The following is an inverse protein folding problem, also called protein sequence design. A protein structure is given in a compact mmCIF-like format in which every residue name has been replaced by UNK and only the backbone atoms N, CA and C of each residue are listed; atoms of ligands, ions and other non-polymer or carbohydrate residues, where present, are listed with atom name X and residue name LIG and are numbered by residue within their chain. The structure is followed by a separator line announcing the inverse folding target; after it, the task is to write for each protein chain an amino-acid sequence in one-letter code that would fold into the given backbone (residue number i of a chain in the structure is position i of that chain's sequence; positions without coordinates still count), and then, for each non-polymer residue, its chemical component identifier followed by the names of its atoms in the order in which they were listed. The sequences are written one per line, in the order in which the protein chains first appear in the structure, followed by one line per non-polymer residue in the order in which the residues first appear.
data_IF_203407364754
#
_entry.id   IF_203407364754
#
_cell.length_a   1.000
_cell.length_b   1.000
_cell.length_c   1.000
_cell.angle_alpha   90.00
_cell.angle_beta   90.00
_cell.angle_gamma   90.00
#
_symmetry.space_group_name_H-M   'P 1'
#
loop_
_entity.id
_entity.type
_entity.pdbx_description
1 polymer ?
#
# COMPACT_ATOMS: atom_id res chain seq x y z
N UNK A 1 11.47 35.81 14.63
CA UNK A 1 10.84 34.67 13.92
C UNK A 1 9.38 33.85 14.36
N UNK A 2 8.23 34.44 13.80
CA UNK A 2 6.75 33.80 13.94
C UNK A 2 6.88 32.32 14.19
N UNK A 3 6.69 31.74 15.82
CA UNK A 3 5.97 30.61 15.62
C UNK A 3 5.13 29.85 14.58
N UNK A 4 5.00 29.36 13.82
CA UNK A 4 4.31 29.07 12.61
C UNK A 4 3.71 27.69 13.12
N UNK A 5 1.59 27.81 13.19
CA UNK A 5 0.85 27.39 13.36
C UNK A 5 1.09 25.67 13.93
N UNK A 6 0.48 25.59 14.40
CA UNK A 6 0.56 23.81 15.00
C UNK A 6 -0.54 23.13 13.93
N UNK A 7 -0.11 22.13 13.14
CA UNK A 7 -0.56 21.89 11.89
C UNK A 7 -1.70 20.95 12.59
N UNK A 8 -2.64 20.81 12.83
CA UNK A 8 -3.59 19.62 13.59
C UNK A 8 -3.33 18.64 12.29
N UNK A 9 -3.19 17.60 12.48
CA UNK A 9 -3.53 15.86 11.92
C UNK A 9 -4.44 15.86 11.63
N UNK A 10 -4.78 15.75 10.17
CA UNK A 10 -6.47 15.12 10.32
C UNK A 10 -6.79 13.90 10.45
N UNK A 11 -7.87 13.62 11.21
CA UNK A 11 -8.70 12.37 11.97
C UNK A 11 -8.38 11.07 10.63
N UNK A 12 -8.57 9.92 11.21
CA UNK A 12 -8.24 8.58 10.09
C UNK A 12 -9.63 8.96 9.85
N UNK A 13 -9.77 8.44 8.48
CA UNK A 13 -10.52 8.20 7.55
C UNK A 13 -11.56 7.21 8.02
N UNK A 14 -12.74 7.24 8.34
CA UNK A 14 -14.00 6.12 8.98
C UNK A 14 -14.60 5.69 7.81
N UNK A 15 -14.82 4.42 7.42
CA UNK A 15 -15.39 3.60 6.67
C UNK A 15 -16.83 3.09 7.63
N UNK A 16 -18.04 2.82 6.76
CA UNK A 16 -19.32 2.49 7.14
C UNK A 16 -19.39 1.10 7.89
N UNK A 17 -18.25 -0.29 7.19
CA UNK A 17 -18.88 -1.31 7.86
C UNK A 17 -17.73 -2.36 7.17
N UNK A 18 -17.35 -3.17 7.86
CA UNK A 18 -16.23 -4.17 7.78
C UNK A 18 -16.21 -4.76 5.76
N UNK A 19 -17.67 -5.13 5.70
CA UNK A 19 -18.01 -5.59 3.94
C UNK A 19 -17.76 -4.71 3.75
N UNK A 20 -18.03 -3.21 3.68
CA UNK A 20 -17.05 -2.07 2.79
C UNK A 20 -16.17 -2.13 2.82
N UNK A 21 -14.89 -2.20 3.60
CA UNK A 21 -14.07 -2.10 3.99
C UNK A 21 -13.36 -4.08 3.18
N UNK A 22 -14.03 -4.46 3.01
CA UNK A 22 -13.47 -6.04 2.56
C UNK A 22 -14.24 -5.87 1.09
N UNK A 23 -15.08 -5.28 0.74
CA UNK A 23 -14.95 -5.35 -0.75
C UNK A 23 -14.32 -4.18 -1.63
N UNK A 24 -13.55 -3.37 -0.95
CA UNK A 24 -12.73 -2.00 -1.50
C UNK A 24 -11.55 -2.48 -1.40
N UNK A 25 -10.91 -3.67 -0.11
CA UNK A 25 -9.93 -3.99 -0.05
C UNK A 25 -9.70 -5.19 -1.27
N UNK A 26 -10.77 -5.69 -1.54
CA UNK A 26 -10.72 -6.40 -2.96
C UNK A 26 -10.49 -5.83 -4.18
N UNK A 27 -11.31 -4.74 -4.48
CA UNK A 27 -11.21 -3.59 -5.79
C UNK A 27 -9.83 -3.34 -6.02
N UNK A 28 -8.85 -2.68 -4.60
CA UNK A 28 -7.58 -2.23 -4.56
C UNK A 28 -6.67 -3.14 -5.08
N UNK A 29 -7.06 -4.37 -4.22
CA UNK A 29 -6.22 -5.44 -4.62
C UNK A 29 -6.30 -6.01 -6.63
N UNK A 30 -7.30 -6.68 -6.50
CA UNK A 30 -7.36 -7.16 -7.45
C UNK A 30 -8.09 -6.54 -9.24
N UNK A 31 -8.35 -5.06 -9.04
CA UNK A 31 -8.69 -4.47 -10.51
C UNK A 31 -7.44 -4.23 -11.27
N UNK A 32 -7.68 -4.49 -12.15
CA UNK A 32 -6.70 -4.23 -13.53
C UNK A 32 -6.27 -2.47 -14.38
N UNK A 33 -5.81 -1.59 -13.98
CA UNK A 33 -5.90 0.04 -15.00
C UNK A 33 -4.57 0.72 -15.19
N UNK A 34 -3.38 -0.01 -15.06
CA UNK A 34 -2.18 0.50 -15.06
C UNK A 34 -1.70 -0.66 -16.76
N UNK A 35 -1.07 0.01 -17.23
CA UNK A 35 -0.61 0.12 -18.83
C UNK A 35 1.00 -0.40 -18.88
N UNK A 36 1.70 -1.08 -19.19
CA UNK A 36 2.95 -1.39 -19.79
C UNK A 36 3.21 -0.79 -21.12
N UNK A 37 3.69 0.27 -21.84
CA UNK A 37 3.85 0.86 -23.07
C UNK A 37 4.29 -0.79 -23.89
N UNK A 38 5.53 -1.95 -23.45
CA UNK A 38 6.02 -2.72 -23.76
C UNK A 38 4.82 -3.90 -23.96
N UNK A 39 3.76 -3.81 -23.18
CA UNK A 39 2.31 -4.74 -23.25
C UNK A 39 1.19 -3.98 -23.12
N UNK A 40 0.50 -3.26 -24.05
CA UNK A 40 -0.66 -2.72 -23.08
C UNK A 40 -1.77 -3.53 -23.42
N UNK A 41 -1.53 -4.82 -24.21
CA UNK A 41 -2.82 -5.38 -24.14
C UNK A 41 -3.20 -6.25 -23.04
N UNK A 42 -1.92 -6.23 -21.66
CA UNK A 42 -1.57 -7.10 -20.05
C UNK A 42 -2.39 -5.91 -19.57
N UNK A 43 -3.48 -5.54 -18.99
CA UNK A 43 -3.47 -4.73 -17.55
C UNK A 43 -2.82 -5.29 -16.66
N UNK A 44 -2.62 -4.58 -15.59
CA UNK A 44 -1.82 -4.62 -14.26
C UNK A 44 -2.62 -3.74 -13.63
N UNK A 45 -2.63 -4.33 -12.13
CA UNK A 45 -3.00 -4.34 -10.90
C UNK A 45 -1.87 -3.47 -10.52
N UNK A 46 -1.52 -2.40 -9.01
CA UNK A 46 -0.18 -2.68 -8.46
C UNK A 46 0.59 -3.50 -8.20
N UNK A 47 1.72 -2.95 -8.10
CA UNK A 47 2.89 -4.35 -7.99
C UNK A 47 3.12 -5.30 -6.50
N UNK A 48 2.31 -5.25 -6.04
CA UNK A 48 1.82 -6.48 -4.98
C UNK A 48 2.81 -7.37 -4.68
N UNK A 49 2.98 -7.93 -5.53
CA UNK A 49 3.97 -9.18 -5.52
C UNK A 49 5.45 -8.63 -5.39
N UNK A 50 5.87 -7.55 -5.33
CA UNK A 50 7.05 -6.83 -5.52
C UNK A 50 7.28 -6.42 -4.24
N UNK A 51 7.56 -6.74 -3.12
CA UNK A 51 7.51 -6.16 -1.44
C UNK A 51 9.06 -5.78 -1.43
N UNK A 52 10.01 -5.70 -2.05
CA UNK A 52 11.51 -5.02 -1.96
C UNK A 52 11.13 -3.49 -1.79
N UNK A 53 10.47 -3.07 -2.58
CA UNK A 53 10.63 -1.70 -2.92
C UNK A 53 9.15 -0.76 -3.43
N UNK A 54 8.94 0.18 -3.56
CA UNK A 54 8.01 0.99 -3.85
C UNK A 54 6.74 1.54 -3.31
N UNK A 55 6.49 0.95 -2.00
CA UNK A 55 5.63 0.90 -0.80
C UNK A 55 4.48 2.30 -0.97
N UNK A 56 5.30 3.49 -1.08
CA UNK A 56 5.06 4.74 -1.37
C UNK A 56 3.92 5.03 -2.57
N UNK A 57 4.30 4.05 -3.76
CA UNK A 57 3.79 4.42 -4.79
C UNK A 57 2.58 3.14 -4.96
N UNK A 58 2.53 2.44 -4.63
CA UNK A 58 1.51 1.65 -4.05
C UNK A 58 0.52 2.02 -3.32
N UNK A 59 0.58 2.50 -2.27
CA UNK A 59 -0.13 3.21 -1.02
C UNK A 59 -0.81 4.27 -1.94
N UNK A 60 -0.09 5.60 -2.73
CA UNK A 60 -0.69 6.23 -3.16
C UNK A 60 -1.70 5.98 -4.22
N UNK A 61 -0.94 4.81 -5.08
CA UNK A 61 -2.15 4.28 -6.14
C UNK A 61 -3.26 3.65 -5.72
N UNK A 62 -3.27 3.30 -4.39
CA UNK A 62 -4.55 2.41 -3.71
C UNK A 62 -5.13 3.37 -3.79
N UNK A 63 -4.61 4.90 -3.02
CA UNK A 63 -5.87 5.78 -2.64
C UNK A 63 -6.19 6.69 -3.81
N UNK A 64 -5.70 6.73 -4.64
CA UNK A 64 -5.96 7.36 -6.44
C UNK A 64 -7.33 6.18 -6.59
N UNK A 65 -6.86 5.06 -6.73
CA UNK A 65 -8.18 4.41 -7.43
C UNK A 65 -9.47 4.42 -6.35
N UNK A 66 -9.26 4.25 -5.75
CA UNK A 66 -10.40 4.41 -4.02
C UNK A 66 -11.34 5.88 -4.50
N UNK A 67 -10.48 6.70 -4.27
CA UNK A 67 -11.06 8.34 -5.02
C UNK A 67 -11.81 8.00 -6.08
N UNK A 68 -11.07 7.91 -7.23
CA UNK A 68 -11.58 7.71 -8.76
C UNK A 68 -13.06 6.85 -8.67
N UNK A 69 -13.21 6.06 -7.79
CA UNK A 69 -14.34 4.90 -7.43
C UNK A 69 -15.60 5.93 -6.51
N UNK A 70 -14.89 6.68 -5.87
CA UNK A 70 -15.75 7.96 -5.27
C UNK A 70 -15.90 7.44 -4.00
N UNK A 71 -15.27 6.80 -3.30
CA UNK A 71 -15.08 5.87 -1.94
C UNK A 71 -14.15 7.45 -1.40
N UNK A 72 -14.13 6.90 -0.26
CA UNK A 72 -13.41 8.40 0.62
C UNK A 72 -12.14 7.40 1.15
N UNK A 73 -10.92 8.21 0.61
CA UNK A 73 -9.67 8.19 0.50
C UNK A 73 -9.39 7.88 1.73
N UNK A 74 -8.62 6.74 2.29
CA UNK A 74 -7.86 6.47 3.03
C UNK A 74 -6.32 7.25 3.32
N UNK A 75 -6.43 7.70 5.23
CA UNK A 75 -5.04 8.31 5.22
C UNK A 75 -4.24 7.48 5.04
N UNK A 76 -2.45 7.50 5.37
CA UNK A 76 -1.78 7.00 5.09
C UNK A 76 -1.10 6.46 6.81
N UNK A 77 -0.62 5.65 6.61
CA UNK A 77 0.19 4.84 7.72
C UNK A 77 1.65 4.74 7.68
N UNK A 78 2.62 5.46 8.14
CA UNK A 78 3.65 5.19 8.12
C UNK A 78 4.32 4.90 9.17
N UNK A 79 4.98 3.71 9.20
CA UNK A 79 6.23 3.00 10.09
C UNK A 79 7.74 2.87 9.42
N UNK A 80 8.24 2.95 11.31
CA UNK A 80 9.46 3.33 10.89
C UNK A 80 10.64 2.32 11.90
N UNK A 81 11.41 1.67 11.48
CA UNK A 81 11.99 0.84 12.43
C UNK A 81 13.54 -0.04 11.68
N UNK A 82 13.76 -1.05 12.20
CA UNK A 82 14.65 -2.24 11.17
C UNK A 82 13.07 -3.29 11.28
N UNK A 83 12.43 -2.74 9.62
CA UNK A 83 11.55 -3.46 9.38
C UNK A 83 11.59 -4.76 8.62
N UNK A 84 11.07 -6.22 9.21
CA UNK A 84 11.75 -7.21 8.49
C UNK A 84 10.29 -7.99 8.07
N UNK A 85 9.61 -8.41 6.97
CA UNK A 85 8.34 -9.49 6.85
C UNK A 85 9.24 -10.68 5.93
N UNK A 86 8.84 -11.93 6.27
CA UNK A 86 8.62 -13.29 5.46
C UNK A 86 7.54 -13.03 4.43
N UNK A 87 8.20 -13.43 3.10
CA UNK A 87 7.56 -13.58 2.16
C UNK A 87 7.86 -14.43 1.29
N UNK A 88 7.04 -15.05 0.63
CA UNK A 88 7.54 -15.88 -0.66
C UNK A 88 7.39 -15.20 -2.16
N UNK A 89 7.11 -13.77 -1.83
CA UNK A 89 7.55 -12.61 -2.50
C UNK A 89 8.91 -12.51 -3.07
N UNK A 90 10.08 -12.45 -1.69
CA UNK A 90 11.17 -12.10 -1.93
C UNK A 90 12.25 -13.22 -2.50
N UNK A 91 13.42 -13.32 -3.23
CA UNK A 91 14.15 -14.29 -3.61
C UNK A 91 14.85 -14.80 -2.14
N UNK A 92 15.22 -14.41 -1.17
CA UNK A 92 15.62 -14.69 -0.04
C UNK A 92 14.71 -15.29 1.07
N UNK A 93 13.74 -15.18 0.56
CA UNK A 93 12.26 -15.09 1.88
C UNK A 93 11.96 -14.25 2.86
N UNK A 94 12.83 -12.95 2.96
CA UNK A 94 12.59 -11.90 3.33
C UNK A 94 13.09 -11.19 2.54
N UNK A 95 12.29 -9.79 3.21
CA UNK A 95 12.70 -8.14 2.62
C UNK A 95 12.58 -7.52 3.76
N UNK A 96 13.62 -6.76 4.03
CA UNK A 96 13.83 -5.34 5.13
C UNK A 96 13.78 -3.95 4.61
N UNK A 97 13.53 -3.14 5.60
CA UNK A 97 12.99 -1.65 4.84
C UNK A 97 13.43 -0.78 6.66
N UNK A 98 13.88 0.24 6.18
CA UNK A 98 14.10 1.20 7.26
C UNK A 98 12.66 1.81 7.00
N UNK A 99 11.64 2.31 6.36
CA UNK A 99 10.41 2.67 6.88
C UNK A 99 9.12 1.80 5.71
N UNK A 100 7.56 1.42 6.20
CA UNK A 100 7.17 0.73 5.01
C UNK A 100 5.82 1.86 5.05
N UNK A 101 5.07 1.94 4.05
CA UNK A 101 3.46 2.93 4.05
C UNK A 101 2.85 2.16 3.50
N UNK A 102 1.43 2.19 3.85
CA UNK A 102 0.22 1.85 3.56
C UNK A 102 -1.51 2.52 3.41
N UNK A 103 -2.46 2.49 3.10
CA UNK A 103 -3.68 3.39 3.30
C UNK A 103 -3.86 2.74 4.85
N UNK A 104 -4.89 3.49 5.43
CA UNK A 104 -5.85 3.23 6.73
C UNK A 104 -6.49 3.38 6.98
N UNK A 105 -7.39 3.12 7.22
CA UNK A 105 -8.58 3.13 8.39
C UNK A 105 -9.37 2.96 9.11
N UNK A 106 -10.44 3.65 9.95
CA UNK A 106 -11.11 2.98 10.67
C UNK A 106 -12.57 2.25 10.45
N UNK A 107 -12.83 1.31 11.36
CA UNK A 107 -14.04 0.85 11.23
C UNK A 107 -14.71 0.16 12.55
N UNK A 108 -15.58 0.84 13.13
CA UNK A 108 -16.20 0.50 14.36
C UNK A 108 -15.17 0.79 15.61
N UNK A 109 -14.74 1.72 15.55
CA UNK A 109 -13.29 2.32 15.93
C UNK A 109 -12.10 1.74 15.93
N UNK A 110 -11.88 0.87 15.37
CA UNK A 110 -10.64 -0.35 15.22
C UNK A 110 -10.08 0.21 13.57
N UNK A 111 -9.12 0.50 13.81
CA UNK A 111 -7.95 0.48 13.05
C UNK A 111 -7.57 -0.64 11.70
N UNK A 112 -7.43 -0.09 10.42
CA UNK A 112 -7.40 -1.67 9.78
C UNK A 112 -6.54 -0.93 8.61
N UNK A 113 -5.32 -1.28 8.52
CA UNK A 113 -4.21 -1.35 7.33
C UNK A 113 -4.62 -2.16 6.19
N UNK A 114 -4.73 -1.33 4.79
CA UNK A 114 -4.90 -2.21 3.70
C UNK A 114 -3.53 -2.49 2.51
N UNK A 115 -2.79 -3.07 2.95
CA UNK A 115 -2.02 -3.99 2.57
C UNK A 115 -1.61 -5.44 1.91
N UNK A 116 -1.76 -5.45 1.10
CA UNK A 116 -1.66 -6.43 -0.26
C UNK A 116 -0.41 -7.30 -0.28
N UNK A 117 0.70 -6.47 -0.42
CA UNK A 117 1.92 -6.78 -0.07
C UNK A 117 2.02 -7.56 0.83
N UNK A 118 1.58 -7.51 2.25
CA UNK A 118 2.12 -8.24 3.41
C UNK A 118 0.59 -9.22 3.67
N UNK A 119 -0.31 -8.90 3.63
CA UNK A 119 -1.06 -9.80 3.35
C UNK A 119 -2.38 -9.31 2.39
N UNK A 120 -2.58 -10.14 1.37
CA UNK A 120 -2.89 -10.16 0.68
C UNK A 120 -4.56 -10.75 0.43
N UNK A 121 -4.81 -11.15 1.30
CA UNK A 121 -5.93 -11.94 1.77
C UNK A 121 -7.22 -10.94 2.35
N UNK A 122 -7.18 -10.46 3.31
CA UNK A 122 -7.76 -9.08 4.01
C UNK A 122 -7.14 -8.30 4.81
N UNK A 123 -7.82 -7.10 4.77
CA UNK A 123 -7.36 -5.84 5.70
C UNK A 123 -6.41 -6.60 6.83
N UNK A 124 -5.47 -5.63 7.73
CA UNK A 124 -4.84 -6.17 8.83
C UNK A 124 -5.19 -5.31 10.00
N UNK A 125 -5.88 -5.76 11.43
CA UNK A 125 -5.68 -4.49 12.35
C UNK A 125 -4.26 -4.01 12.56
N UNK A 126 -4.40 -2.72 13.14
CA UNK A 126 -3.23 -2.06 13.05
C UNK A 126 -1.92 -2.69 13.49
N UNK A 127 -2.10 -3.40 14.86
CA UNK A 127 -1.41 -4.31 15.72
C UNK A 127 -0.54 -5.20 15.11
N UNK A 128 -1.71 -6.16 14.27
CA UNK A 128 -1.11 -7.23 13.46
C UNK A 128 -0.22 -7.07 12.16
N UNK A 129 -0.51 -6.05 11.61
CA UNK A 129 0.56 -5.40 10.22
C UNK A 129 1.68 -4.96 11.12
N UNK A 130 1.94 -4.37 12.35
CA UNK A 130 3.04 -3.78 12.75
C UNK A 130 3.88 -5.30 13.08
N UNK A 131 3.09 -6.45 13.87
CA UNK A 131 3.79 -7.48 14.03
C UNK A 131 4.28 -8.64 12.98
N UNK A 132 3.70 -8.12 11.81
CA UNK A 132 4.23 -8.60 10.69
C UNK A 132 5.40 -8.09 10.38
N UNK A 133 5.91 -7.35 10.57
CA UNK A 133 7.39 -6.36 10.10
C UNK A 133 8.21 -6.46 11.43
N UNK A 134 7.84 -6.81 12.64
CA UNK A 134 8.74 -6.79 14.08
C UNK A 134 8.43 -7.87 14.74
N UNK A 135 9.33 -8.47 15.70
CA UNK A 135 8.87 -9.17 17.14
C UNK A 135 8.90 -8.42 17.99
N UNK A 136 8.98 -7.25 17.74
CA UNK A 136 8.91 -6.20 19.20
C UNK A 136 8.11 -4.88 18.58
N UNK A 137 7.03 -4.83 18.01
CA UNK A 137 5.85 -3.91 17.54
C UNK A 137 5.82 -3.05 18.21
N UNK A 138 5.99 -2.54 19.36
CA UNK A 138 5.85 -1.81 20.07
C UNK A 138 6.99 -0.44 20.17
N UNK A 139 8.26 -1.24 19.72
CA UNK A 139 9.21 -0.49 19.50
C UNK A 139 9.36 0.22 18.62
N UNK A 140 8.33 0.50 17.60
CA UNK A 140 8.38 0.85 16.09
C UNK A 140 7.67 2.51 16.13
N UNK A 141 8.37 3.14 15.46
CA UNK A 141 7.92 4.53 15.51
C UNK A 141 6.37 4.76 14.42
N UNK A 142 5.89 4.83 14.86
CA UNK A 142 4.60 5.03 13.81
C UNK A 142 3.87 6.68 13.51
N UNK A 143 3.49 6.63 12.37
CA UNK A 143 3.13 8.18 11.94
C UNK A 143 2.01 7.45 10.82
N UNK A 144 0.43 8.38 11.21
CA UNK A 144 -0.62 8.16 10.78
C UNK A 144 -0.80 9.51 10.13
N UNK A 145 -0.84 9.93 8.41
CA UNK A 145 -0.79 11.32 7.60
C UNK A 145 -1.92 11.21 6.86
N UNK A 146 -2.04 12.65 6.67
CA UNK A 146 -3.20 12.94 5.31
C UNK A 146 -3.09 12.03 4.36
N UNK A 147 -4.07 11.76 3.62
CA UNK A 147 -4.03 10.86 2.55
C UNK A 147 -3.16 11.54 1.00
N UNK A 148 -2.57 12.55 1.19
CA UNK A 148 -1.70 13.25 -0.21
C UNK A 148 -0.38 13.18 0.68
N UNK A 149 0.28 12.15 1.97
CA UNK A 149 1.30 12.39 1.89
C UNK A 149 1.92 11.16 1.18
N UNK A 150 2.93 11.54 0.24
CA UNK A 150 3.62 10.37 -0.60
C UNK A 150 4.89 9.46 -0.01
N UNK A 151 5.82 10.22 0.42
CA UNK A 151 6.67 9.86 0.90
C UNK A 151 7.10 10.48 2.57
N UNK A 152 7.71 10.12 3.21
CA UNK A 152 7.89 10.41 5.11
C UNK A 152 8.87 11.61 4.84
N UNK A 153 9.11 12.28 3.77
CA UNK A 153 9.56 13.72 3.97
C UNK A 153 8.76 14.73 3.46
N UNK A 154 7.41 14.52 3.59
CA UNK A 154 6.13 14.95 3.15
C UNK A 154 6.03 16.04 4.21
N UNK A 155 4.82 16.91 4.24
CA UNK A 155 3.62 17.31 5.13
C UNK A 155 2.80 16.75 5.36
N UNK A 156 2.95 16.01 6.41
CA UNK A 156 2.49 14.61 7.23
C UNK A 156 0.58 15.28 7.40
N UNK A 157 0.53 16.72 7.55
CA UNK A 157 -1.28 17.07 7.32
C UNK A 157 -1.91 16.93 6.04
N UNK A 158 -0.94 16.51 4.64
CA UNK A 158 -1.28 16.91 3.31
C UNK A 158 -2.40 15.85 3.07
N UNK A 159 -3.48 16.56 2.72
CA UNK A 159 -4.76 15.78 2.38
C UNK A 159 -4.80 15.64 0.64
N UNK A 160 -5.77 14.72 0.70
CA UNK A 160 -5.67 14.46 -1.64
C UNK A 160 -6.86 13.69 -1.26
N UNK A 161 -7.68 14.19 -2.36
CA UNK A 161 -8.69 13.37 -2.72
C UNK A 161 -8.33 12.13 -3.89
N UNK A 162 -6.99 12.19 -3.62
CA UNK A 162 -6.35 10.63 -5.09
C UNK A 162 -6.32 11.30 -6.21
N UNK A 163 -6.45 12.43 -6.60
CA UNK A 163 -6.49 12.57 -8.07
C UNK A 163 -4.87 12.95 -8.68
N UNK A 164 -3.96 12.71 -8.32
CA UNK A 164 -2.31 12.85 -8.72
C UNK A 164 -2.36 11.74 -8.77
N UNK A 165 -1.37 11.73 -10.45
CA UNK A 165 -0.92 10.96 -11.25
C UNK A 165 0.11 10.58 -10.70
N UNK A 166 1.19 11.16 -9.93
CA UNK A 166 2.39 10.92 -9.86
C UNK A 166 2.43 9.37 -9.57
N UNK A 167 1.72 8.70 -8.89
CA UNK A 167 1.79 7.26 -8.38
C UNK A 167 1.63 6.36 -9.04
N UNK A 168 0.95 6.28 -10.37
CA UNK A 168 0.39 5.35 -11.15
C UNK A 168 2.08 5.52 -12.52
N UNK A 169 2.82 6.84 -12.82
CA UNK A 169 4.14 6.39 -13.64
C UNK A 169 5.26 5.94 -12.66
N UNK A 170 5.38 6.58 -11.14
CA UNK A 170 6.47 5.23 -10.72
C UNK A 170 5.81 3.81 -10.47
N UNK A 171 4.54 3.72 -10.29
CA UNK A 171 4.15 2.33 -10.38
C UNK A 171 5.00 1.58 -11.73
N UNK A 172 5.09 2.08 -12.66
CA UNK A 172 5.59 1.35 -14.07
C UNK A 172 6.83 0.70 -13.90
N UNK A 173 7.99 1.37 -13.14
CA UNK A 173 8.92 0.71 -12.99
C UNK A 173 9.13 -0.54 -12.03
N UNK A 174 8.56 -0.76 -10.80
CA UNK A 174 7.97 -1.50 -10.08
C UNK A 174 6.94 -2.86 -10.58
N UNK A 175 6.04 -1.95 -11.79
CA UNK A 175 5.08 -3.60 -12.72
C UNK A 175 6.37 -4.55 -13.14
N UNK A 176 7.38 -3.54 -13.79
CA UNK A 176 8.53 -4.21 -14.35
C UNK A 176 9.64 -5.63 -13.53
N UNK A 177 10.02 -4.65 -12.37
CA UNK A 177 10.61 -5.71 -11.33
C UNK A 177 9.35 -6.90 -10.73
N UNK A 178 8.33 -6.60 -10.76
CA UNK A 178 7.70 -7.37 -10.11
C UNK A 178 7.46 -8.79 -11.22
N UNK A 179 7.42 -8.65 -12.30
CA UNK A 179 7.59 -9.07 -13.49
C UNK A 179 8.50 -10.55 -13.53
N UNK A 180 9.75 -9.52 -13.45
CA UNK A 180 10.99 -10.16 -13.11
C UNK A 180 11.22 -11.16 -11.89
N UNK A 181 10.78 -10.20 -10.72
CA UNK A 181 10.86 -11.30 -9.42
C UNK A 181 10.10 -12.43 -9.51
N UNK A 182 8.74 -12.46 -10.35
CA UNK A 182 8.18 -13.87 -10.67
C UNK A 182 8.99 -14.91 -11.52
N UNK A 183 9.75 -14.64 -12.72
CA UNK A 183 10.70 -15.47 -13.08
C UNK A 183 11.59 -15.87 -12.36
N UNK A 184 12.31 -15.04 -11.61
CA UNK A 184 13.12 -15.35 -10.52
C UNK A 184 13.25 -16.11 -9.54
N UNK A 185 12.03 -16.27 -9.10
CA UNK A 185 11.12 -17.42 -8.01
C UNK A 185 10.42 -18.11 -9.06
N UNK A 186 11.14 -18.68 -10.29
CA UNK A 186 10.87 -19.28 -11.28
C UNK A 186 9.08 -19.84 -11.09
N UNK A 187 8.32 -18.84 -10.92
CA UNK A 187 6.69 -18.62 -11.61
C UNK A 187 6.49 -17.87 -12.71
N UNK A 188 5.34 -18.09 -12.67
CA UNK A 188 4.66 -17.85 -14.42
C UNK A 188 3.90 -16.67 -13.96
N UNK A 189 4.94 -15.35 -14.74
CA UNK A 189 4.23 -13.89 -14.55
C UNK A 189 2.59 -13.67 -15.21
N UNK A 190 2.60 -14.26 -16.88
CA UNK A 190 1.54 -14.49 -16.86
C UNK A 190 0.36 -14.57 -16.32
N UNK A 191 0.59 -16.02 -15.69
CA UNK A 191 -0.87 -16.15 -14.67
C UNK A 191 -0.81 -15.47 -13.83
N UNK A 192 0.12 -15.61 -12.95
CA UNK A 192 -0.59 -15.45 -11.91
C UNK A 192 -0.34 -13.43 -11.42
N UNK A 193 0.76 -12.91 -12.74
CA UNK A 193 0.31 -11.39 -12.87
C UNK A 193 -1.32 -10.86 -12.99
N UNK A 194 -1.76 -12.03 -14.45
CA UNK A 194 -2.93 -11.90 -15.05
C UNK A 194 -4.37 -12.66 -13.93
N UNK A 195 -4.87 -14.01 -14.75
CA UNK A 195 -5.83 -14.02 -13.93
C UNK A 195 -5.92 -15.13 -12.73
N UNK A 196 -4.62 -16.12 -12.50
CA UNK A 196 -4.35 -16.70 -11.27
C UNK A 196 -3.68 -15.79 -10.26
N UNK A 197 -3.80 -15.24 -9.73
CA UNK A 197 -2.99 -14.44 -8.48
C UNK A 197 -3.10 -15.31 -7.10
N UNK A 198 -2.09 -15.31 -6.71
CA UNK A 198 -1.74 -16.17 -5.55
C UNK A 198 -2.45 -15.64 -4.44
N UNK A 199 -3.78 -15.40 -4.06
CA UNK A 199 -5.03 -15.32 -3.58
C UNK A 199 -6.37 -15.63 -3.36
#
# INVERSE_FOLDING_TARGET
MKFGESSVLPPVTVWESEDAMLERFRALRDQRWLKLPERPDFLRRSSWLYPDDGCFARAALANRNLGKWSYSVPNKIFVFGDLNVMTVNAVSGMVSWWYHVAPIVEVNGQKYVLDPAIEPRQPLKLEDWLARMSSTPQDLEVAICGSGTYTPNDDCARISDGQENEAAEDQLVYLRYEWNRLLQLKRDPESELGDNPPW
#
